data_IF_391336947273
#
_entry.id   IF_391336947273
#
_cell.length_a   1.000
_cell.length_b   1.000
_cell.length_c   1.000
_cell.angle_alpha   90.00
_cell.angle_beta   90.00
_cell.angle_gamma   90.00
#
_symmetry.space_group_name_H-M   'P 1'
#
loop_
_entity.id
_entity.type
_entity.pdbx_description
1 polymer ?
#
# COMPACT_ATOMS: atom_id res chain seq x y z
N UNK A 1 29.94 -0.98 -1.38
CA UNK A 1 28.72 -0.13 -1.70
C UNK A 1 28.51 -0.61 -3.26
N UNK A 2 27.53 -1.89 -3.33
CA UNK A 2 26.97 -2.42 -4.26
C UNK A 2 25.65 -1.84 -4.83
N UNK A 3 25.03 -1.23 -5.79
CA UNK A 3 23.99 -0.66 -6.30
C UNK A 3 23.21 -1.75 -6.29
N UNK A 4 21.91 -0.75 -5.81
CA UNK A 4 20.87 -1.84 -5.61
C UNK A 4 20.33 -1.69 -6.81
N UNK A 5 20.34 -2.51 -7.83
CA UNK A 5 19.63 -2.98 -8.88
C UNK A 5 17.94 -2.55 -8.70
N UNK A 6 17.64 -1.15 -9.05
CA UNK A 6 16.24 -0.91 -9.47
C UNK A 6 15.55 -2.21 -9.87
N UNK A 7 15.02 -3.24 -9.27
CA UNK A 7 14.19 -3.95 -9.55
C UNK A 7 12.67 -3.81 -9.53
N UNK A 8 12.52 -2.22 -9.68
CA UNK A 8 11.48 -1.25 -10.11
C UNK A 8 11.57 -1.28 -11.89
N UNK A 9 12.23 -2.24 -12.71
CA UNK A 9 12.02 -1.95 -13.80
C UNK A 9 10.81 -1.38 -14.23
N UNK A 10 10.75 -0.20 -15.22
CA UNK A 10 10.00 0.21 -16.04
C UNK A 10 8.90 -0.82 -16.08
N UNK A 11 8.22 -1.96 -15.62
CA UNK A 11 6.70 -1.94 -16.45
C UNK A 11 6.57 -0.83 -17.23
N UNK A 12 6.26 -0.86 -18.09
CA UNK A 12 6.15 0.32 -19.16
C UNK A 12 4.16 0.07 -19.23
N UNK A 13 3.41 1.49 -18.43
CA UNK A 13 2.07 0.70 -18.55
C UNK A 13 1.50 1.14 -19.92
N UNK A 14 0.85 0.01 -20.37
CA UNK A 14 0.50 -0.08 -21.49
C UNK A 14 -1.01 -0.04 -22.36
N UNK A 15 -2.25 0.19 -21.13
CA UNK A 15 -3.23 0.02 -20.89
C UNK A 15 -4.06 1.09 -22.23
N UNK A 16 -4.83 0.53 -23.18
CA UNK A 16 -5.55 1.07 -23.67
C UNK A 16 -7.21 1.21 -23.29
N UNK A 17 -7.23 1.06 -22.23
CA UNK A 17 -8.17 1.48 -21.45
C UNK A 17 -8.64 2.89 -20.53
N UNK A 18 -9.32 4.36 -20.65
CA UNK A 18 -9.02 5.25 -20.02
C UNK A 18 -9.37 4.93 -18.95
N UNK A 19 -10.13 4.14 -18.29
CA UNK A 19 -10.37 3.73 -16.68
C UNK A 19 -9.43 3.41 -15.98
N UNK A 20 -8.64 2.03 -16.72
CA UNK A 20 -7.14 1.57 -15.81
C UNK A 20 -6.13 2.45 -15.99
N UNK A 21 -6.28 3.43 -17.15
CA UNK A 21 -5.21 4.25 -16.89
C UNK A 21 -5.24 5.41 -16.10
N UNK A 22 -6.10 6.39 -15.51
CA UNK A 22 -6.86 6.82 -14.65
C UNK A 22 -6.52 5.94 -13.39
N UNK A 23 -6.74 5.38 -13.37
CA UNK A 23 -6.82 4.23 -12.01
C UNK A 23 -5.05 3.87 -11.71
N UNK A 24 -4.60 3.82 -12.74
CA UNK A 24 -2.83 3.85 -12.83
C UNK A 24 -2.21 5.43 -12.74
N UNK A 25 -2.91 6.05 -12.78
CA UNK A 25 -2.09 7.57 -12.15
C UNK A 25 -2.59 8.26 -10.62
N UNK A 26 -3.54 7.08 -10.18
CA UNK A 26 -3.74 7.01 -8.75
C UNK A 26 -2.73 6.87 -7.94
N UNK A 27 -2.69 5.51 -8.86
CA UNK A 27 -1.55 4.75 -8.43
C UNK A 27 -0.40 5.58 -8.10
N UNK A 28 -0.03 5.41 -9.16
CA UNK A 28 1.23 6.52 -9.28
C UNK A 28 1.19 7.59 -8.15
N UNK A 29 0.32 8.44 -8.16
CA UNK A 29 0.01 10.05 -7.65
C UNK A 29 0.14 9.37 -5.76
N UNK A 30 -0.23 8.43 -5.26
CA UNK A 30 0.18 7.95 -3.82
C UNK A 30 1.83 8.05 -3.79
N UNK A 31 2.31 6.89 -4.50
CA UNK A 31 3.82 7.15 -4.40
C UNK A 31 4.53 8.47 -4.75
N UNK A 32 4.27 9.05 -5.36
CA UNK A 32 5.39 10.09 -5.92
C UNK A 32 4.97 11.68 -5.75
N UNK A 33 3.63 11.90 -4.84
CA UNK A 33 2.81 12.90 -4.17
C UNK A 33 3.95 13.13 -2.86
N UNK A 34 4.33 12.13 -1.83
CA UNK A 34 4.90 12.24 -0.92
C UNK A 34 5.82 10.24 -0.57
N UNK A 35 7.22 10.80 -1.08
CA UNK A 35 7.65 9.10 -1.45
C UNK A 35 8.04 8.64 0.13
N UNK A 36 7.74 7.78 0.00
CA UNK A 36 7.33 7.14 1.52
C UNK A 36 7.90 5.55 1.12
N UNK A 37 8.81 5.04 2.48
CA UNK A 37 9.28 3.78 2.19
C UNK A 37 8.17 2.68 3.72
N UNK A 38 7.48 1.40 2.64
CA UNK A 38 7.40 0.40 3.58
C UNK A 38 8.26 -0.62 4.46
N UNK A 39 7.02 -0.65 5.77
CA UNK A 39 8.37 -1.84 6.57
C UNK A 39 7.85 -2.91 6.33
N UNK A 40 7.07 -3.49 5.45
CA UNK A 40 6.54 -4.61 4.81
C UNK A 40 7.95 -5.21 4.19
N UNK A 41 7.93 -4.48 2.88
CA UNK A 41 8.80 -4.84 1.74
C UNK A 41 10.61 -4.64 2.69
N UNK A 42 10.45 -4.07 3.90
CA UNK A 42 11.57 -4.18 4.64
C UNK A 42 11.62 -5.74 5.14
N UNK A 43 10.47 -5.57 5.77
CA UNK A 43 10.57 -7.17 6.83
C UNK A 43 10.91 -8.07 5.92
N UNK A 44 10.28 -8.57 4.20
CA UNK A 44 10.99 -9.49 3.27
C UNK A 44 12.01 -9.81 3.52
N UNK A 45 12.91 -8.72 3.30
CA UNK A 45 14.46 -8.76 3.37
C UNK A 45 15.21 -9.47 4.59
N UNK A 46 14.57 -9.30 5.38
CA UNK A 46 14.97 -9.96 6.65
C UNK A 46 14.43 -11.41 7.06
N UNK A 47 13.09 -11.93 6.08
CA UNK A 47 13.04 -13.62 5.81
C UNK A 47 14.20 -13.80 5.14
N UNK A 48 14.47 -13.36 4.15
CA UNK A 48 15.86 -13.70 3.12
C UNK A 48 17.04 -14.21 4.30
N UNK A 49 17.48 -12.98 5.35
CA UNK A 49 18.57 -12.92 6.25
C UNK A 49 17.70 -14.48 7.57
N UNK A 50 16.75 -14.61 7.88
CA UNK A 50 16.45 -15.80 9.13
C UNK A 50 16.91 -16.87 8.25
N UNK A 51 16.73 -16.82 6.91
CA UNK A 51 16.59 -18.17 6.11
C UNK A 51 17.74 -19.10 5.91
N UNK A 52 18.81 -17.71 5.93
CA UNK A 52 20.18 -17.77 5.68
C UNK A 52 20.89 -18.08 6.36
N UNK A 53 20.80 -17.59 7.60
CA UNK A 53 21.37 -17.52 8.79
C UNK A 53 20.73 -17.17 10.31
N UNK A 54 19.68 -18.73 10.69
CA UNK A 54 19.07 -18.46 11.90
C UNK A 54 19.67 -18.09 13.10
N UNK A 55 20.73 -18.47 13.76
CA UNK A 55 21.96 -18.58 14.60
C UNK A 55 22.52 -16.89 14.41
N UNK A 56 22.40 -16.04 13.54
CA UNK A 56 22.97 -15.03 13.53
C UNK A 56 21.42 -14.19 13.74
N UNK A 57 20.32 -14.39 13.12
CA UNK A 57 19.34 -13.48 13.39
C UNK A 57 18.87 -14.24 14.97
N UNK A 58 18.52 -15.04 15.18
CA UNK A 58 18.18 -15.54 16.91
C UNK A 58 19.26 -14.54 17.75
N UNK A 59 20.13 -14.41 17.77
CA UNK A 59 21.23 -13.19 18.55
C UNK A 59 20.45 -12.37 18.21
N UNK A 60 19.61 -11.53 17.56
CA UNK A 60 20.02 -10.19 17.13
C UNK A 60 17.81 -10.21 17.63
N UNK A 61 17.10 -10.82 17.42
CA UNK A 61 15.51 -10.86 17.65
C UNK A 61 15.65 -10.51 19.64
N UNK A 62 16.19 -11.82 20.24
CA UNK A 62 16.27 -11.79 21.76
C UNK A 62 16.85 -10.89 22.51
N UNK A 63 18.12 -10.13 21.79
CA UNK A 63 19.16 -9.08 23.03
C UNK A 63 18.43 -7.37 22.24
N UNK A 64 18.67 -6.64 24.03
CA UNK A 64 18.20 -5.48 24.06
C UNK A 64 19.41 -4.70 23.53
N UNK A 65 18.90 -3.44 23.10
CA UNK A 65 19.16 -2.49 21.98
C UNK A 65 20.58 -2.25 22.56
N UNK A 66 20.89 -2.02 23.79
CA UNK A 66 22.41 -1.63 24.23
C UNK A 66 23.59 -2.99 24.19
N UNK A 67 23.38 -4.09 24.23
CA UNK A 67 23.76 -5.52 23.72
C UNK A 67 24.55 -5.57 22.50
N UNK A 68 24.02 -4.95 21.36
CA UNK A 68 24.22 -4.57 20.27
C UNK A 68 25.68 -3.76 19.99
N UNK A 69 25.98 -3.18 21.03
CA UNK A 69 27.14 -1.77 21.20
C UNK A 69 28.10 -2.62 21.00
N UNK A 70 28.42 -4.27 21.88
CA UNK A 70 29.77 -4.58 22.12
C UNK A 70 30.09 -5.98 21.05
N UNK A 71 29.32 -5.66 19.64
CA UNK A 71 30.03 -6.47 18.57
C UNK A 71 30.98 -6.53 17.89
N UNK A 72 32.10 -7.15 18.17
CA UNK A 72 33.52 -6.46 17.16
C UNK A 72 32.84 -6.94 15.82
N UNK A 73 32.75 -8.10 15.57
CA UNK A 73 32.38 -8.60 14.11
C UNK A 73 31.95 -7.71 12.75
N UNK A 74 32.78 -7.14 11.84
CA UNK A 74 32.12 -6.26 11.10
C UNK A 74 30.69 -6.55 10.23
N UNK A 75 30.50 -7.67 10.06
CA UNK A 75 29.36 -8.51 9.12
C UNK A 75 28.25 -8.14 10.39
N UNK A 76 28.43 -8.30 11.73
CA UNK A 76 27.20 -8.72 12.47
C UNK A 76 27.07 -7.31 12.93
N UNK A 77 28.24 -6.37 13.13
CA UNK A 77 27.61 -4.64 12.79
C UNK A 77 26.61 -3.98 11.98
N UNK A 78 26.43 -4.79 10.34
CA UNK A 78 25.87 -4.48 9.52
C UNK A 78 24.56 -4.52 9.53
N UNK A 79 24.43 -6.27 10.03
CA UNK A 79 22.80 -6.78 9.99
C UNK A 79 22.39 -6.43 11.29
N UNK A 80 23.32 -5.75 12.53
CA UNK A 80 22.98 -5.02 13.80
C UNK A 80 21.99 -3.80 13.73
N UNK A 81 22.55 -2.89 12.79
CA UNK A 81 22.14 -1.75 12.08
C UNK A 81 21.22 -1.81 11.45
N UNK A 82 20.79 -2.49 10.68
CA UNK A 82 19.52 -3.13 9.98
C UNK A 82 18.30 -3.69 10.71
N UNK A 83 18.57 -4.48 11.65
CA UNK A 83 17.49 -4.56 12.66
C UNK A 83 17.00 -3.69 13.55
N UNK A 84 18.01 -2.79 14.10
CA UNK A 84 17.61 -1.34 14.82
C UNK A 84 17.19 -0.64 14.18
N UNK A 85 17.68 -0.35 13.04
CA UNK A 85 16.42 0.77 11.92
C UNK A 85 15.14 0.04 12.07
N UNK A 86 15.20 -1.20 11.26
CA UNK A 86 13.76 -2.08 11.13
C UNK A 86 12.96 -1.97 12.79
N UNK A 87 13.67 -2.06 13.84
CA UNK A 87 12.80 -1.86 15.34
C UNK A 87 12.02 -0.18 14.88
N UNK A 88 13.22 0.27 14.69
CA UNK A 88 12.94 2.24 14.95
C UNK A 88 11.74 2.45 14.17
N UNK A 89 11.52 2.00 12.75
CA UNK A 89 10.59 1.98 11.85
C UNK A 89 8.93 1.24 11.77
N UNK A 90 9.37 0.47 12.59
CA UNK A 90 8.00 -0.29 12.90
C UNK A 90 7.37 0.41 13.97
N UNK A 91 8.24 0.95 15.13
CA UNK A 91 7.64 1.12 16.16
C UNK A 91 6.83 3.16 15.38
N UNK A 92 7.82 3.39 14.99
CA UNK A 92 7.41 4.80 14.51
C UNK A 92 5.40 4.70 13.60
N UNK A 93 5.58 3.74 12.60
CA UNK A 93 4.36 3.75 12.12
C UNK A 93 3.41 3.12 13.20
N UNK A 94 3.73 2.57 14.27
CA UNK A 94 2.75 1.68 15.08
C UNK A 94 2.29 3.36 15.86
N UNK A 95 3.49 4.16 16.11
CA UNK A 95 3.04 5.32 17.13
C UNK A 95 2.46 5.96 16.51
N UNK A 96 2.37 6.20 15.31
CA UNK A 96 1.31 7.36 14.06
C UNK A 96 0.45 6.64 13.82
N UNK A 97 -0.23 5.32 13.59
CA UNK A 97 -1.25 4.90 13.51
C UNK A 97 -2.41 4.97 14.88
N UNK A 98 -1.61 4.65 16.21
CA UNK A 98 -2.00 4.68 17.73
C UNK A 98 -2.39 6.41 17.96
N UNK A 99 -2.01 7.46 17.36
CA UNK A 99 -2.24 8.64 17.23
C UNK A 99 -3.56 9.03 16.50
N UNK A 100 -3.77 8.38 15.93
CA UNK A 100 -4.67 8.81 14.81
C UNK A 100 -6.27 7.75 15.14
N UNK A 101 -6.02 6.83 15.85
CA UNK A 101 -7.06 5.50 16.56
C UNK A 101 -7.91 6.69 17.47
N UNK A 102 -7.40 7.62 18.36
CA UNK A 102 -8.18 8.71 19.10
C UNK A 102 -9.54 9.01 18.59
N UNK A 103 -10.17 8.84 18.86
CA UNK A 103 -11.69 9.25 18.37
C UNK A 103 -12.67 8.71 17.58
N UNK A 104 -12.62 7.79 16.81
CA UNK A 104 -13.55 6.56 15.98
C UNK A 104 -12.90 6.47 14.63
N UNK A 105 -13.77 6.28 13.39
CA UNK A 105 -13.84 6.33 12.08
C UNK A 105 -13.73 7.93 11.63
N UNK A 106 -12.71 8.34 11.59
CA UNK A 106 -12.86 10.01 10.33
C UNK A 106 -11.98 10.13 9.94
N UNK A 107 -12.68 9.42 8.46
CA UNK A 107 -11.58 9.16 7.43
C UNK A 107 -11.08 10.63 7.01
N UNK A 108 -11.76 11.81 7.17
CA UNK A 108 -11.45 13.25 6.63
C UNK A 108 -10.50 13.59 7.36
N UNK A 109 -9.80 13.49 8.83
CA UNK A 109 -8.82 13.91 9.72
C UNK A 109 -7.49 12.81 9.40
N UNK A 110 -8.12 11.42 8.82
CA UNK A 110 -7.32 10.41 9.02
C UNK A 110 -6.20 11.01 7.49
N UNK A 111 -6.96 11.58 6.67
CA UNK A 111 -6.10 11.86 5.34
C UNK A 111 -5.13 12.47 5.66
N UNK A 112 -5.21 13.42 6.26
CA UNK A 112 -4.28 14.86 7.08
C UNK A 112 -3.23 13.91 7.70
N UNK A 113 -3.24 12.82 8.41
CA UNK A 113 -2.35 12.23 9.10
C UNK A 113 -1.92 11.43 8.34
N UNK A 114 -2.18 10.36 7.28
CA UNK A 114 -1.70 9.79 6.71
C UNK A 114 -0.52 10.72 5.71
N UNK A 115 -0.90 11.52 4.97
CA UNK A 115 -0.21 12.61 4.05
C UNK A 115 0.95 12.82 5.21
N UNK A 116 1.11 13.47 6.26
CA UNK A 116 1.58 13.94 7.59
C UNK A 116 2.38 12.61 7.86
N UNK A 117 1.94 11.64 8.07
CA UNK A 117 3.27 10.40 7.84
C UNK A 117 3.96 10.19 6.87
N UNK A 118 3.92 10.54 5.55
CA UNK A 118 4.32 9.96 4.08
C UNK A 118 5.50 11.17 4.18
N UNK A 119 4.85 12.35 4.59
CA UNK A 119 5.66 13.89 4.41
C UNK A 119 6.74 13.83 5.44
N UNK A 120 6.60 13.38 6.91
CA UNK A 120 7.41 13.90 7.82
C UNK A 120 7.87 12.10 8.58
N UNK A 121 7.49 10.90 8.36
CA UNK A 121 8.06 9.75 8.76
C UNK A 121 8.56 9.43 7.56
N UNK A 122 8.20 9.26 6.21
CA UNK A 122 8.75 8.56 5.03
C UNK A 122 8.51 7.83 5.08
N UNK A 123 7.14 6.41 6.01
CA UNK A 123 6.57 5.36 5.99
C UNK A 123 5.37 5.54 6.05
N UNK A 124 5.23 4.23 4.96
CA UNK A 124 3.59 3.70 4.44
C UNK A 124 3.26 2.41 4.04
N UNK A 125 2.17 1.54 4.39
CA UNK A 125 2.18 0.49 3.97
C UNK A 125 1.13 0.54 3.11
N UNK A 126 0.91 -1.03 2.94
CA UNK A 126 -0.33 -1.58 1.56
C UNK A 126 -1.84 -0.76 2.44
N UNK A 127 -2.10 -0.93 3.31
CA UNK A 127 -2.90 -0.18 4.16
C UNK A 127 -3.44 1.61 4.01
N UNK A 128 -2.30 2.15 4.19
CA UNK A 128 -1.98 3.61 4.32
C UNK A 128 -2.58 3.76 2.87
N UNK A 129 -1.62 3.19 1.68
CA UNK A 129 -1.62 3.16 0.26
C UNK A 129 -2.93 3.24 -0.08
N UNK A 130 -3.50 1.98 0.27
CA UNK A 130 -5.18 1.38 -0.43
C UNK A 130 -5.88 2.75 0.43
N UNK A 131 -5.85 3.26 1.31
CA UNK A 131 -6.72 4.30 2.29
C UNK A 131 -6.64 5.50 1.07
N UNK A 132 -5.29 5.88 0.87
CA UNK A 132 -4.86 7.35 0.08
C UNK A 132 -5.36 7.06 -1.56
N UNK A 133 -5.29 5.89 -1.77
CA UNK A 133 -5.89 5.72 -2.97
C UNK A 133 -7.02 5.97 -3.06
N UNK A 134 -7.85 5.14 -2.22
CA UNK A 134 -9.61 5.43 -2.32
C UNK A 134 -9.88 6.80 -1.90
N UNK A 135 -9.83 7.47 -1.30
CA UNK A 135 -9.61 8.87 -1.24
C UNK A 135 -9.37 9.84 -2.21
N UNK A 136 -7.98 9.63 -3.10
CA UNK A 136 -7.82 10.16 -4.45
C UNK A 136 -8.97 10.10 -4.93
N UNK A 137 -9.33 8.66 -5.34
CA UNK A 137 -10.60 8.63 -6.08
C UNK A 137 -12.39 9.33 -6.07
N UNK A 138 -12.32 9.16 -4.52
CA UNK A 138 -13.14 10.06 -3.75
C UNK A 138 -13.74 11.29 -4.33
N UNK A 139 -12.13 12.31 -3.59
CA UNK A 139 -11.89 13.55 -4.11
C UNK A 139 -11.87 13.91 -5.22
N UNK A 140 -12.11 12.94 -6.33
CA UNK A 140 -11.85 13.24 -8.08
C UNK A 140 -13.44 12.67 -8.01
N UNK A 141 -14.35 12.54 -7.31
CA UNK A 141 -15.60 12.25 -7.57
C UNK A 141 -16.03 10.46 -8.13
N UNK A 142 -15.52 9.39 -7.52
CA UNK A 142 -15.84 8.19 -7.58
C UNK A 142 -16.21 7.96 -6.25
N UNK A 143 -17.74 7.51 -6.41
CA UNK A 143 -18.18 6.95 -5.35
C UNK A 143 -17.75 5.52 -5.18
N UNK A 144 -18.46 5.22 -4.05
CA UNK A 144 -18.29 3.60 -3.68
C UNK A 144 -17.14 3.04 -3.82
N UNK A 145 -15.91 3.33 -3.22
CA UNK A 145 -14.61 3.51 -3.21
C UNK A 145 -14.12 3.09 -2.08
N UNK A 146 -13.36 1.59 -2.10
CA UNK A 146 -13.29 0.46 -0.68
C UNK A 146 -11.72 0.42 -0.66
N UNK A 147 -11.52 0.17 0.31
CA UNK A 147 -10.35 -0.76 0.71
C UNK A 147 -10.62 -2.04 0.99
N UNK A 148 -10.03 -2.64 0.93
CA UNK A 148 -9.79 -4.41 1.03
C UNK A 148 -8.86 -5.19 1.22
N UNK A 149 -8.65 -6.31 2.67
CA UNK A 149 -8.06 -7.19 2.38
C UNK A 149 -7.95 -8.27 1.27
N UNK A 150 -6.94 -8.64 1.51
CA UNK A 150 -6.99 -9.90 0.53
C UNK A 150 -6.80 -11.02 1.27
N UNK A 151 -7.07 -12.32 0.46
CA UNK A 151 -7.40 -13.45 1.00
C UNK A 151 -7.43 -14.37 -0.14
N UNK A 152 -6.50 -15.38 0.33
CA UNK A 152 -5.88 -16.48 -0.58
C UNK A 152 -6.15 -17.84 -0.07
N UNK A 153 -6.77 -18.61 -0.76
CA UNK A 153 -7.20 -20.25 -0.59
C UNK A 153 -7.68 -20.22 0.79
N UNK A 154 -9.01 -19.31 1.28
CA UNK A 154 -9.38 -19.53 2.63
C UNK A 154 -8.82 -18.29 3.18
N UNK A 155 -7.50 -18.56 3.47
CA UNK A 155 -6.47 -17.82 4.44
C UNK A 155 -6.29 -16.17 4.32
N UNK A 156 -6.06 -15.76 4.94
CA UNK A 156 -5.49 -14.28 5.27
C UNK A 156 -4.64 -13.99 4.96
N UNK A 157 -4.46 -12.76 3.88
CA UNK A 157 -2.88 -12.48 3.71
C UNK A 157 -2.87 -10.89 4.10
N UNK A 158 -1.86 -11.01 4.66
CA UNK A 158 -1.24 -9.46 5.14
C UNK A 158 -1.12 -8.14 4.18
N UNK A 159 -2.35 -8.19 3.46
CA UNK A 159 -2.18 -7.07 1.99
C UNK A 159 -3.53 -6.38 1.89
N UNK A 160 -3.54 -5.43 1.91
CA UNK A 160 -4.61 -4.44 1.55
C UNK A 160 -4.68 -3.29 -0.03
N UNK A 161 -5.75 -3.36 -0.74
CA UNK A 161 -6.03 -2.36 -1.42
C UNK A 161 -6.88 -1.73 -2.06
N UNK A 162 -7.02 -0.79 -3.03
CA UNK A 162 -7.93 -0.07 -3.31
C UNK A 162 -9.05 -0.67 -4.74
N UNK A 163 -10.16 -0.93 -3.85
CA UNK A 163 -11.58 -1.60 -4.64
C UNK A 163 -12.38 -0.76 -4.96
N UNK A 164 -12.65 -0.96 -6.34
CA UNK A 164 -14.19 -0.09 -6.78
C UNK A 164 -14.66 -0.77 -8.52
N UNK A 165 -15.90 -0.61 -8.54
CA UNK A 165 -16.34 -0.88 -9.86
C UNK A 165 -16.44 0.26 -10.77
N UNK A 166 -15.98 0.18 -11.88
CA UNK A 166 -15.91 0.94 -12.98
C UNK A 166 -17.33 1.35 -13.94
N UNK A 167 -18.59 0.96 -12.71
CA UNK A 167 -19.91 1.30 -13.40
C UNK A 167 -20.43 2.14 -12.55
N UNK A 168 -19.80 2.26 -11.44
CA UNK A 168 -20.38 2.98 -10.02
C UNK A 168 -20.88 2.51 -9.15
N UNK A 169 -21.36 0.98 -9.28
CA UNK A 169 -21.92 0.27 -8.55
C UNK A 169 -21.09 -0.18 -6.98
N UNK A 170 -22.04 -0.55 -5.89
CA UNK A 170 -20.79 -0.63 -4.61
C UNK A 170 -20.61 -2.07 -5.07
N UNK A 171 -18.86 -1.81 -3.98
CA UNK A 171 -18.82 -3.07 -4.42
C UNK A 171 -18.76 -3.65 -3.00
N UNK A 172 -19.32 -4.94 -3.01
CA UNK A 172 -19.76 -5.92 -2.22
C UNK A 172 -18.92 -7.01 -1.93
N UNK A 173 -17.77 -7.03 -2.00
CA UNK A 173 -16.40 -7.84 -1.58
C UNK A 173 -16.39 -9.28 -3.28
N UNK A 174 -17.06 -9.48 -3.93
CA UNK A 174 -16.99 -9.97 -5.11
C UNK A 174 -17.01 -9.43 -6.56
N UNK A 175 -15.36 -9.99 -6.82
CA UNK A 175 -14.85 -8.93 -8.08
C UNK A 175 -15.67 -9.71 -8.93
N UNK A 176 -15.92 -8.52 -10.01
CA UNK A 176 -16.51 -8.89 -11.56
C UNK A 176 -15.82 -8.28 -12.60
N UNK A 177 -16.30 -8.23 -13.74
CA UNK A 177 -15.75 -7.85 -14.92
C UNK A 177 -15.29 -6.33 -14.69
N UNK A 178 -16.10 -5.47 -13.83
CA UNK A 178 -16.05 -4.19 -14.22
C UNK A 178 -15.38 -3.55 -12.77
N UNK A 179 -14.86 -4.51 -12.11
CA UNK A 179 -14.07 -4.78 -10.63
C UNK A 179 -12.57 -4.34 -10.85
N UNK A 180 -12.01 -2.52 -10.64
CA UNK A 180 -10.93 -2.36 -10.93
C UNK A 180 -9.98 -2.41 -8.94
N UNK A 181 -8.65 -2.76 -9.27
CA UNK A 181 -7.68 -2.78 -8.29
C UNK A 181 -6.83 -1.74 -8.49
N UNK A 182 -6.71 -1.06 -7.22
CA UNK A 182 -4.79 0.24 -7.28
C UNK A 182 -4.34 -0.73 -6.13
N UNK A 183 -3.75 -1.07 -6.59
CA UNK A 183 -2.31 -1.32 -5.33
C UNK A 183 -0.75 -0.68 -5.43
N UNK A 184 -1.19 0.46 -5.05
CA UNK A 184 0.17 1.45 -5.08
C UNK A 184 1.36 0.74 -4.37
N UNK A 185 1.17 -0.31 -2.94
CA UNK A 185 2.16 -0.80 -3.11
C UNK A 185 2.99 -1.47 -3.78
N UNK A 186 2.21 -2.70 -4.64
CA UNK A 186 2.60 -3.31 -5.63
C UNK A 186 3.23 -2.09 -6.95
N UNK A 187 2.43 -0.77 -7.07
CA UNK A 187 2.81 0.09 -8.08
C UNK A 187 1.74 -0.32 -9.30
N UNK A 188 0.99 -1.19 -9.28
CA UNK A 188 0.01 -1.17 -10.71
C UNK A 188 -1.23 -1.01 -10.24
N UNK A 189 -2.47 -0.75 -11.57
CA UNK A 189 -3.82 -0.86 -11.45
C UNK A 189 -4.18 -1.82 -12.58
N UNK A 190 -5.23 -2.17 -12.30
CA UNK A 190 -5.64 -2.79 -13.37
C UNK A 190 -7.67 -3.49 -13.05
N UNK A 191 -8.03 -3.99 -14.19
CA UNK A 191 -9.04 -5.04 -14.08
C UNK A 191 -8.49 -6.50 -12.83
N UNK A 192 -9.64 -6.80 -11.81
CA UNK A 192 -9.35 -7.46 -11.14
C UNK A 192 -8.77 -9.05 -11.39
N UNK A 193 -9.42 -9.44 -12.30
CA UNK A 193 -8.60 -10.53 -13.03
C UNK A 193 -6.92 -10.26 -13.37
N UNK A 194 -7.14 -9.51 -14.03
CA UNK A 194 -5.75 -9.30 -14.82
C UNK A 194 -4.54 -8.52 -13.66
N UNK A 195 -5.33 -8.38 -12.35
CA UNK A 195 -4.42 -7.96 -11.61
C UNK A 195 -3.89 -9.25 -10.40
N UNK A 196 -5.05 -10.52 -10.44
CA UNK A 196 -4.90 -11.41 -9.69
C UNK A 196 -3.96 -12.27 -10.18
N UNK A 197 -3.79 -12.44 -12.33
CA UNK A 197 -2.99 -13.32 -12.79
C UNK A 197 -1.15 -12.42 -12.46
N UNK A 198 -1.28 -10.88 -12.17
CA UNK A 198 0.09 -10.22 -12.12
C UNK A 198 0.15 -10.84 -10.77
N UNK A 199 -0.02 -11.07 -9.53
CA UNK A 199 -0.12 -11.37 -8.22
C UNK A 199 0.36 -12.78 -8.21
N UNK A 200 0.24 -13.68 -8.91
CA UNK A 200 0.31 -14.49 -9.15
C UNK A 200 2.17 -15.21 -9.77
N UNK A 201 1.81 -14.56 -10.96
CA UNK A 201 2.66 -14.96 -11.64
C UNK A 201 3.86 -13.47 -11.79
N UNK A 202 3.63 -12.17 -11.41
CA UNK A 202 4.64 -11.47 -11.24
C UNK A 202 5.09 -11.06 -9.86
N UNK A 203 4.20 -10.42 -8.76
CA UNK A 203 4.21 -10.44 -7.60
C UNK A 203 4.27 -11.41 -6.65
N UNK A 204 4.27 -12.66 -7.05
CA UNK A 204 4.54 -14.24 -6.17
C UNK A 204 5.26 -13.66 -4.89
N UNK A 205 6.95 -13.29 -5.34
CA UNK A 205 7.78 -13.07 -4.36
C UNK A 205 7.77 -12.02 -2.97
N UNK A 206 6.91 -11.32 -3.65
CA UNK A 206 6.13 -9.99 -2.78
C UNK A 206 5.23 -10.26 -1.84
N UNK A 207 4.29 -11.25 -2.09
CA UNK A 207 2.96 -11.43 -1.84
C UNK A 207 3.06 -13.27 -1.57
N UNK A 208 4.03 -13.08 -0.27
CA UNK A 208 4.42 -14.64 0.12
C UNK A 208 2.93 -15.45 0.08
N UNK A 209 2.78 -16.33 -0.57
CA UNK A 209 1.79 -17.53 0.18
C UNK A 209 0.95 -17.53 -1.32
N UNK A 210 0.51 -16.82 -2.03
CA UNK A 210 0.14 -16.86 -3.76
C UNK A 210 0.96 -18.01 -4.15
N UNK A 211 -0.03 -19.12 -4.72
CA UNK A 211 0.32 -19.93 -6.08
C UNK A 211 -0.81 -19.74 -7.07
N UNK A 212 0.16 -20.23 -8.30
CA UNK A 212 -0.22 -19.85 -9.52
C UNK A 212 -2.07 -20.31 -9.30
N UNK A 213 -2.18 -21.62 -8.39
CA UNK A 213 -3.84 -22.18 -8.66
C UNK A 213 -4.79 -21.57 -7.53
N UNK A 214 -3.80 -20.79 -6.89
CA UNK A 214 -4.51 -19.52 -5.62
C UNK A 214 -5.62 -19.40 -6.07
N UNK A 215 -6.75 -19.18 -5.50
CA UNK A 215 -8.03 -18.47 -5.63
C UNK A 215 -7.74 -17.55 -4.84
N UNK A 216 -8.07 -15.91 -5.31
CA UNK A 216 -8.06 -15.08 -4.82
C UNK A 216 -9.25 -13.96 -4.17
N UNK A 217 -9.11 -13.72 -3.17
CA UNK A 217 -11.04 -13.19 -3.27
C UNK A 217 -10.35 -12.10 -2.12
N UNK A 218 -11.55 -10.86 -1.53
CA UNK A 218 -11.53 -9.91 -0.41
C UNK A 218 -12.27 -10.39 1.31
N UNK A 219 -11.69 -10.28 1.77
CA UNK A 219 -12.08 -9.10 3.35
C UNK A 219 -11.89 -8.07 3.24
N UNK A 220 -12.93 -7.74 4.59
CA UNK A 220 -12.57 -6.14 5.17
C UNK A 220 -13.00 -4.98 4.19
N UNK A 221 -14.04 -5.21 3.83
CA UNK A 221 -14.06 -3.92 2.50
C UNK A 221 -14.69 -3.08 3.23
N UNK A 222 -14.24 -1.91 3.41
CA UNK A 222 -14.46 -0.51 3.97
C UNK A 222 -14.44 0.35 3.27
N UNK A 223 -15.46 0.92 3.43
CA UNK A 223 -15.97 2.54 2.45
C UNK A 223 -15.26 3.45 2.59
N UNK A 224 -14.70 4.27 1.86
CA UNK A 224 -14.06 5.64 2.66
C UNK A 224 -15.37 6.55 2.68
N UNK A 225 -15.65 7.03 4.22
CA UNK A 225 -16.17 7.78 4.18
C UNK A 225 -16.23 9.28 4.52
N UNK A 226 -16.52 9.91 3.26
CA UNK A 226 -15.97 11.35 2.85
C UNK A 226 -17.28 11.96 2.32
N UNK A 227 -17.78 12.80 3.69
CA UNK A 227 -19.03 13.65 3.06
C UNK A 227 -18.80 14.84 2.20
N UNK A 228 -19.78 15.05 1.11
CA UNK A 228 -19.82 16.22 0.42
C UNK A 228 -18.62 17.64 0.75
N UNK A 229 -19.03 18.02 1.81
CA UNK A 229 -18.32 19.12 2.42
C UNK A 229 -17.05 19.15 2.74
N UNK A 230 -16.72 17.56 3.43
CA UNK A 230 -15.40 17.42 3.32
C UNK A 230 -14.66 17.16 2.09
N UNK A 231 -15.33 16.44 1.39
CA UNK A 231 -14.51 16.36 0.00
C UNK A 231 -14.30 17.80 -0.53
N UNK A 232 -14.85 18.84 -0.57
CA UNK A 232 -14.69 20.00 -1.21
C UNK A 232 -13.42 20.55 -0.74
N UNK A 233 -13.49 20.64 0.73
CA UNK A 233 -12.33 21.12 1.75
C UNK A 233 -11.24 20.63 1.63
N UNK A 234 -10.71 19.01 1.51
CA UNK A 234 -10.47 18.10 1.01
C UNK A 234 -9.19 18.50 -0.65
N UNK A 235 -10.24 19.03 -1.72
CA UNK A 235 -10.15 19.64 -2.78
C UNK A 235 -9.14 21.11 -2.73
N UNK A 236 -9.88 21.46 -1.67
CA UNK A 236 -8.94 23.07 -1.28
C UNK A 236 -7.60 22.94 -0.85
N UNK A 237 -7.51 22.26 0.02
CA UNK A 237 -6.61 21.70 0.97
C UNK A 237 -5.30 21.28 0.64
N UNK A 238 -5.94 20.06 -0.70
CA UNK A 238 -4.53 18.82 -1.46
C UNK A 238 -5.26 19.57 -2.81
N UNK A 239 -4.80 20.73 -3.54
CA UNK A 239 -5.34 20.71 -5.20
C UNK A 239 -4.33 19.79 -5.87
N UNK A 240 -2.87 19.27 -4.89
CA UNK A 240 -2.34 18.13 -5.69
C UNK A 240 -2.63 16.80 -6.21
N UNK A 241 -3.82 16.69 -4.91
CA UNK A 241 -4.46 15.41 -5.00
C UNK A 241 -5.66 15.33 -5.59
N UNK A 242 -5.90 15.97 -6.84
CA UNK A 242 -6.80 16.12 -8.08
C UNK A 242 -6.13 16.10 -9.13
N UNK A 243 -7.29 15.22 -10.17
CA UNK A 243 -7.11 15.23 -11.29
C UNK A 243 -6.18 16.33 -12.35
N UNK A 244 -5.37 16.24 -12.61
CA UNK A 244 -4.57 17.82 -13.28
C UNK A 244 -5.46 18.29 -14.51
N UNK A 245 -7.07 17.56 -15.50
CA UNK A 245 -7.54 17.91 -15.74
C UNK A 245 -9.34 17.66 -15.61
N UNK A 246 -9.46 18.90 -14.86
CA UNK A 246 -11.13 18.67 -14.69
C UNK A 246 -12.55 17.90 -15.28
N UNK A 247 -11.61 18.30 -16.78
CA UNK A 247 -12.76 18.03 -17.94
C UNK A 247 -12.43 16.02 -18.16
N UNK A 248 -11.31 15.90 -17.61
CA UNK A 248 -11.21 14.38 -17.70
C UNK A 248 -12.88 13.42 -16.89
N UNK A 249 -13.26 12.52 -18.26
CA UNK A 249 -14.63 12.11 -17.94
C UNK A 249 -14.40 10.41 -16.86
N UNK A 250 -13.72 10.84 -16.20
CA UNK A 250 -13.38 9.96 -14.98
C UNK A 250 -14.60 8.92 -14.75
N UNK A 251 -15.31 8.64 -14.66
CA UNK A 251 -16.50 7.54 -14.35
C UNK A 251 -17.40 8.45 -13.90
N UNK A 252 -17.64 9.21 -15.02
CA UNK A 252 -18.73 10.47 -15.08
C UNK A 252 -20.08 9.60 -14.89
N UNK A 253 -20.87 9.64 -13.92
CA UNK A 253 -22.36 8.67 -14.48
C UNK A 253 -22.57 9.68 -15.59
N UNK A 254 -22.67 8.42 -16.64
CA UNK A 254 -23.65 9.16 -17.83
C UNK A 254 -24.68 8.91 -17.71
#
# INVERSE_FOLDING_TARGET
>A
MNSVNSSQNNLLFTSRCPEVRDAQWVCQKVKNTFPHISTTKISAKMADIEEANWDLYRKFIDKPEYALLYNKNPKDRKFLRLFAWRRRIVKRIHDARESWRIGGKDDYHRVNNVLGQFKYDKLGNCGEDAFMAATILRINGVDNTCTAGLKVDGSFLDHMVCVFNKDGSTFNGKPNKNTIIIDPWVGMADFASNMFQKYKNVFSELLIGIKPQSEITFRNVDEVGISGMERFLLIMKHPELCYPNSAREFMRKK
#
